data_IF_722316238190
#
_entry.id   IF_722316238190
#
_cell.length_a   1.000
_cell.length_b   1.000
_cell.length_c   1.000
_cell.angle_alpha   90.00
_cell.angle_beta   90.00
_cell.angle_gamma   90.00
#
_symmetry.space_group_name_H-M   'P 1'
#
loop_
_entity.id
_entity.type
_entity.pdbx_description
1 polymer ?
#
# COMPACT_ATOMS: atom_id res chain seq x y z
N UNK A 1 -70.96 -24.51 27.68
CA UNK A 1 -71.25 -23.43 28.22
C UNK A 1 -70.31 -22.14 28.89
N UNK A 2 -69.93 -22.98 30.27
CA UNK A 2 -69.25 -22.25 31.07
C UNK A 2 -68.35 -21.48 30.29
N UNK A 3 -67.12 -21.91 30.07
CA UNK A 3 -66.26 -21.48 29.14
C UNK A 3 -66.56 -19.80 28.87
N UNK A 4 -67.37 -19.97 27.77
CA UNK A 4 -67.53 -18.56 26.99
C UNK A 4 -68.51 -17.50 27.69
N UNK A 5 -69.25 -18.04 29.10
CA UNK A 5 -69.81 -17.22 29.79
C UNK A 5 -68.69 -16.40 31.08
N UNK A 6 -67.84 -17.64 31.51
CA UNK A 6 -66.49 -16.80 32.08
C UNK A 6 -65.59 -15.79 31.24
N UNK A 7 -66.02 -15.92 30.34
CA UNK A 7 -64.78 -15.33 29.42
C UNK A 7 -65.51 -13.74 28.95
N UNK A 8 -66.65 -13.58 28.46
CA UNK A 8 -67.07 -12.70 28.32
C UNK A 8 -67.67 -11.98 29.60
N UNK A 9 -67.85 -12.60 30.74
CA UNK A 9 -67.92 -11.76 32.00
C UNK A 9 -66.47 -11.21 32.32
N UNK A 10 -65.55 -11.85 32.26
CA UNK A 10 -64.17 -11.05 32.53
C UNK A 10 -63.68 -10.20 31.63
N UNK A 11 -64.59 -10.34 30.33
CA UNK A 11 -64.26 -9.15 29.25
C UNK A 11 -65.31 -7.84 29.77
N UNK A 12 -66.37 -8.41 30.17
CA UNK A 12 -67.48 -7.09 30.74
C UNK A 12 -67.02 -6.17 32.11
N UNK A 13 -65.78 -6.70 32.80
CA UNK A 13 -65.18 -5.93 34.10
C UNK A 13 -63.68 -5.56 33.54
N UNK A 14 -63.48 -5.56 32.10
CA UNK A 14 -62.48 -4.74 31.65
C UNK A 14 -60.67 -5.34 31.71
N UNK A 15 -60.80 -6.88 31.60
CA UNK A 15 -59.68 -7.59 31.91
C UNK A 15 -59.27 -7.77 30.27
N UNK A 16 -58.24 -7.87 29.95
CA UNK A 16 -57.93 -7.78 28.53
C UNK A 16 -57.76 -9.08 28.06
N UNK A 17 -58.27 -9.61 26.42
CA UNK A 17 -59.00 -10.26 25.80
C UNK A 17 -57.90 -11.85 25.96
N UNK A 18 -56.48 -11.48 26.24
CA UNK A 18 -55.37 -12.64 26.54
C UNK A 18 -56.09 -13.60 27.43
N UNK A 19 -55.57 -12.58 28.63
CA UNK A 19 -56.36 -12.80 29.89
C UNK A 19 -57.62 -13.38 30.23
N UNK A 20 -58.24 -12.97 29.92
CA UNK A 20 -59.08 -13.20 30.04
C UNK A 20 -59.92 -14.68 29.11
N UNK A 21 -59.00 -14.92 27.93
CA UNK A 21 -58.55 -16.18 26.87
C UNK A 21 -58.21 -17.31 27.98
N UNK A 22 -57.47 -17.25 28.60
CA UNK A 22 -56.24 -18.32 29.81
C UNK A 22 -56.84 -18.45 30.87
N UNK A 23 -57.27 -17.43 31.54
CA UNK A 23 -58.46 -17.95 32.64
C UNK A 23 -59.77 -18.70 32.59
N UNK A 24 -60.30 -18.11 31.24
CA UNK A 24 -61.71 -18.89 30.67
C UNK A 24 -61.37 -20.75 30.20
N UNK A 25 -59.75 -20.13 29.74
CA UNK A 25 -59.42 -21.72 29.50
C UNK A 25 -59.49 -22.45 30.11
N UNK A 26 -58.81 -22.31 31.75
CA UNK A 26 -58.22 -22.65 32.40
C UNK A 26 -59.46 -22.97 33.74
N UNK A 27 -60.57 -23.00 32.99
CA UNK A 27 -61.85 -23.78 33.90
C UNK A 27 -62.29 -22.59 34.77
N UNK A 28 -61.64 -21.54 35.40
CA UNK A 28 -61.98 -20.97 36.33
C UNK A 28 -63.19 -19.93 36.37
N UNK A 29 -64.06 -20.24 37.30
CA UNK A 29 -64.96 -19.24 37.35
C UNK A 29 -64.77 -18.02 38.22
N UNK A 30 -65.39 -17.30 38.20
CA UNK A 30 -65.59 -15.66 38.65
C UNK A 30 -65.13 -15.93 40.08
N UNK A 31 -66.51 -16.49 40.89
CA UNK A 31 -66.52 -17.20 42.09
C UNK A 31 -65.26 -17.95 42.64
N UNK A 32 -64.53 -18.07 41.88
CA UNK A 32 -63.03 -18.76 42.48
C UNK A 32 -62.23 -17.92 42.34
N UNK A 33 -61.89 -16.70 41.14
CA UNK A 33 -61.15 -15.98 41.19
C UNK A 33 -60.78 -14.91 42.24
N UNK A 34 -61.98 -14.82 42.90
CA UNK A 34 -62.01 -13.82 43.88
C UNK A 34 -61.32 -14.81 45.13
N UNK A 35 -61.22 -16.29 45.23
CA UNK A 35 -60.48 -16.70 46.31
C UNK A 35 -59.15 -16.99 46.33
N UNK A 36 -58.46 -16.63 44.90
CA UNK A 36 -57.22 -17.00 44.51
C UNK A 36 -56.26 -16.01 44.94
N UNK A 37 -54.94 -16.29 45.65
CA UNK A 37 -54.09 -15.32 45.84
C UNK A 37 -53.05 -14.93 44.49
N UNK A 38 -52.53 -14.29 44.72
CA UNK A 38 -51.63 -12.77 43.88
C UNK A 38 -50.34 -14.63 43.15
N UNK A 39 -49.81 -15.48 44.26
CA UNK A 39 -49.43 -16.39 43.82
C UNK A 39 -49.65 -17.40 42.85
N UNK A 40 -50.52 -17.98 43.48
CA UNK A 40 -51.80 -19.10 43.07
C UNK A 40 -52.08 -18.77 41.32
N UNK A 41 -52.13 -17.15 41.18
CA UNK A 41 -52.41 -16.73 39.32
C UNK A 41 -51.30 -16.81 38.84
N UNK A 42 -49.66 -16.38 39.35
CA UNK A 42 -48.68 -16.43 38.63
C UNK A 42 -48.00 -18.01 38.66
N UNK A 43 -48.43 -19.02 39.35
CA UNK A 43 -47.61 -20.27 39.71
C UNK A 43 -48.55 -21.21 38.66
N UNK A 44 -50.02 -21.34 39.10
CA UNK A 44 -51.07 -21.94 38.61
C UNK A 44 -51.59 -21.68 37.09
N UNK A 45 -51.49 -20.67 36.93
CA UNK A 45 -51.94 -19.93 35.79
C UNK A 45 -50.66 -19.32 34.89
N UNK A 46 -49.75 -19.33 34.99
CA UNK A 46 -48.53 -18.56 34.37
C UNK A 46 -48.69 -17.00 33.89
N UNK A 47 -49.26 -16.14 34.49
CA UNK A 47 -49.85 -14.87 34.93
C UNK A 47 -48.03 -14.14 35.13
N UNK A 48 -48.03 -13.00 34.25
CA UNK A 48 -46.75 -11.94 34.91
C UNK A 48 -47.69 -11.38 36.38
N UNK A 49 -46.65 -11.14 37.54
CA UNK A 49 -47.06 -10.87 38.45
C UNK A 49 -48.18 -9.20 38.49
N UNK A 50 -47.44 -8.20 37.82
CA UNK A 50 -48.19 -7.48 37.23
C UNK A 50 -49.48 -7.64 36.66
N UNK A 51 -49.77 -8.73 36.27
CA UNK A 51 -50.70 -8.95 35.03
C UNK A 51 -51.88 -9.26 36.55
N UNK A 52 -51.29 -10.32 37.69
CA UNK A 52 -52.11 -11.03 38.38
C UNK A 52 -52.51 -10.04 39.10
N UNK A 53 -52.12 -8.86 39.64
CA UNK A 53 -51.85 -8.00 40.68
C UNK A 53 -53.40 -7.29 40.09
N UNK A 54 -53.11 -6.47 38.50
CA UNK A 54 -54.48 -5.99 38.03
C UNK A 54 -56.05 -7.16 37.96
N UNK A 55 -55.64 -7.93 37.62
CA UNK A 55 -56.91 -9.04 37.52
C UNK A 55 -57.18 -9.10 38.93
N UNK A 56 -56.86 -9.65 39.91
CA UNK A 56 -57.13 -9.40 41.75
C UNK A 56 -58.04 -7.99 41.60
N UNK A 57 -57.59 -6.67 41.54
CA UNK A 57 -57.71 -5.56 41.66
C UNK A 57 -58.95 -5.44 40.91
N UNK A 58 -59.06 -5.61 39.27
CA UNK A 58 -60.72 -5.32 38.69
C UNK A 58 -61.56 -6.62 38.94
N UNK A 59 -61.39 -7.38 39.47
CA UNK A 59 -62.53 -8.83 39.84
C UNK A 59 -63.29 -8.14 41.60
N UNK A 60 -62.14 -7.74 42.47
CA UNK A 60 -63.02 -7.11 43.47
C UNK A 60 -63.50 -5.57 43.61
N UNK A 61 -63.11 -5.14 42.38
CA UNK A 61 -63.75 -3.83 41.60
C UNK A 61 -65.29 -3.74 41.55
N UNK A 62 -65.72 -4.79 41.10
CA UNK A 62 -67.03 -5.07 40.47
C UNK A 62 -66.98 -4.10 38.36
N UNK A 63 -68.09 -4.71 38.16
CA UNK A 63 -68.08 -4.47 36.29
C UNK A 63 -68.40 -2.69 36.90
N UNK A 64 -67.14 -2.39 35.50
CA UNK A 64 -67.42 -0.74 35.62
C UNK A 64 -66.96 -0.63 34.07
N UNK A 65 -67.57 0.83 33.49
CA UNK A 65 -67.61 1.41 32.35
C UNK A 65 -65.85 1.18 31.57
N UNK A 66 -64.79 1.50 32.53
CA UNK A 66 -63.59 1.94 32.19
C UNK A 66 -62.12 0.94 32.72
N UNK A 67 -63.00 -0.23 32.83
CA UNK A 67 -61.91 -1.11 33.42
C UNK A 67 -60.97 -1.72 32.34
N UNK A 68 -60.57 -1.72 31.19
CA UNK A 68 -59.71 -2.13 29.98
C UNK A 68 -58.73 -0.92 30.39
N UNK A 69 -58.94 0.38 30.23
CA UNK A 69 -57.62 1.74 29.93
C UNK A 69 -57.50 1.85 31.12
N UNK A 70 -58.04 1.17 32.62
CA UNK A 70 -57.27 1.25 34.19
C UNK A 70 -56.18 0.04 33.91
N UNK A 71 -56.77 -1.17 33.34
CA UNK A 71 -55.75 -2.14 33.49
C UNK A 71 -54.43 -2.13 32.51
N UNK A 72 -55.11 -1.63 31.28
CA UNK A 72 -53.83 -0.87 30.29
C UNK A 72 -53.01 0.02 30.95
N UNK A 73 -53.30 0.79 31.38
CA UNK A 73 -52.57 2.18 32.23
C UNK A 73 -51.91 1.70 33.09
N UNK A 74 -52.23 0.57 33.97
CA UNK A 74 -51.87 0.67 35.35
C UNK A 74 -50.49 -0.91 35.05
N UNK A 75 -50.60 -1.48 33.56
CA UNK A 75 -50.24 -2.99 33.43
C UNK A 75 -48.82 -1.81 32.44
N UNK A 76 -48.74 -0.73 31.74
CA UNK A 76 -48.19 0.01 31.13
C UNK A 76 -46.89 0.79 32.08
N UNK A 77 -47.77 1.47 32.46
CA UNK A 77 -47.11 2.35 33.21
C UNK A 77 -46.91 2.29 34.83
N UNK A 78 -46.00 1.57 35.39
CA UNK A 78 -45.69 0.99 36.95
C UNK A 78 -45.41 2.60 37.56
N UNK A 79 -45.75 2.87 38.36
CA UNK A 79 -45.91 4.04 39.17
C UNK A 79 -43.89 4.61 39.44
N UNK A 80 -43.64 5.03 38.74
CA UNK A 80 -41.92 5.69 38.98
C UNK A 80 -41.98 6.35 40.40
N UNK A 81 -41.31 5.09 41.37
CA UNK A 81 -41.66 6.58 42.60
C UNK A 81 -40.60 8.06 42.43
N UNK A 82 -41.42 9.13 43.16
CA UNK A 82 -40.91 10.10 42.54
C UNK A 82 -39.08 10.10 43.81
N UNK A 83 -38.13 10.58 42.43
CA UNK A 83 -37.10 10.70 43.17
C UNK A 83 -36.32 11.69 43.98
N UNK A 84 -36.28 11.39 45.13
CA UNK A 84 -35.75 12.71 45.82
C UNK A 84 -35.01 13.55 45.59
N UNK A 85 -35.59 14.58 45.54
CA UNK A 85 -35.17 16.25 44.45
C UNK A 85 -33.42 15.89 45.03
N UNK A 86 -33.13 15.34 46.26
CA UNK A 86 -31.87 15.19 46.59
C UNK A 86 -30.81 14.36 45.62
N UNK A 87 -31.49 13.04 45.64
CA UNK A 87 -30.74 12.36 44.82
C UNK A 87 -30.55 12.63 43.10
N UNK A 88 -31.47 13.40 42.88
CA UNK A 88 -31.47 14.32 41.20
C UNK A 88 -30.38 15.51 41.64
N UNK A 89 -30.23 15.70 42.61
CA UNK A 89 -29.27 16.86 42.85
C UNK A 89 -27.60 16.35 43.12
N UNK A 90 -28.07 15.22 43.86
CA UNK A 90 -26.48 14.24 43.88
C UNK A 90 -25.93 13.81 42.53
N UNK A 91 -26.82 13.05 41.46
CA UNK A 91 -26.90 12.40 40.50
C UNK A 91 -26.55 13.39 39.20
N UNK A 92 -26.52 14.65 39.35
CA UNK A 92 -26.25 16.19 38.35
C UNK A 92 -25.05 16.51 39.03
N UNK A 93 -24.86 16.56 40.29
CA UNK A 93 -23.09 16.51 41.02
C UNK A 93 -22.16 15.55 40.04
N UNK A 94 -22.59 14.47 39.95
CA UNK A 94 -21.98 13.72 39.69
C UNK A 94 -21.89 13.53 38.67
N UNK A 95 -22.54 13.88 37.60
CA UNK A 95 -22.55 13.89 35.84
C UNK A 95 -21.97 14.90 35.75
N UNK A 96 -21.47 15.94 36.76
CA UNK A 96 -20.40 17.55 36.72
C UNK A 96 -19.21 17.31 36.74
N UNK A 97 -19.46 16.18 37.65
CA UNK A 97 -17.63 15.80 38.28
C UNK A 97 -17.46 14.93 37.58
N UNK A 98 -18.09 14.08 36.71
CA UNK A 98 -17.59 12.83 35.40
C UNK A 98 -16.94 13.42 34.25
N UNK A 99 -18.29 15.05 33.75
CA UNK A 99 -17.76 16.02 33.09
C UNK A 99 -16.69 16.63 32.48
N UNK A 100 -16.04 16.62 33.83
CA UNK A 100 -14.81 17.42 34.63
C UNK A 100 -13.69 16.53 34.22
N UNK A 101 -13.54 15.08 34.78
CA UNK A 101 -12.69 14.35 34.78
C UNK A 101 -12.38 14.40 33.28
N UNK A 102 -13.93 13.93 32.74
CA UNK A 102 -13.26 13.38 31.04
C UNK A 102 -12.68 14.56 30.03
N UNK A 103 -13.00 16.09 30.70
CA UNK A 103 -12.50 17.23 30.29
C UNK A 103 -10.84 17.54 30.43
N UNK A 104 -10.53 17.28 31.57
CA UNK A 104 -9.32 16.98 31.72
C UNK A 104 -8.51 15.78 31.30
N UNK A 105 -8.60 14.61 30.97
CA UNK A 105 -8.45 13.32 30.62
C UNK A 105 -8.44 13.77 29.03
N UNK A 106 -9.07 14.75 28.19
CA UNK A 106 -8.96 15.01 26.86
C UNK A 106 -7.91 16.19 26.51
N UNK A 107 -7.57 17.29 27.96
CA UNK A 107 -7.06 17.98 27.67
C UNK A 107 -5.47 17.41 27.67
N UNK A 108 -5.27 16.05 28.47
CA UNK A 108 -4.41 15.37 28.64
C UNK A 108 -3.79 14.80 27.65
N UNK A 109 -4.95 14.42 26.62
CA UNK A 109 -4.77 13.40 25.54
C UNK A 109 -4.22 14.24 24.57
N UNK A 110 -4.65 15.75 24.32
CA UNK A 110 -4.43 16.75 23.46
C UNK A 110 -2.95 16.90 23.63
N UNK A 111 -2.66 17.52 24.72
CA UNK A 111 -1.12 18.01 25.27
C UNK A 111 0.00 16.33 24.63
N UNK A 112 -0.53 15.09 25.15
CA UNK A 112 -0.06 14.18 24.76
C UNK A 112 0.27 14.06 23.08
N UNK A 113 -0.79 14.35 22.52
CA UNK A 113 -0.56 13.89 20.81
C UNK A 113 0.37 15.54 20.46
N UNK A 114 0.07 16.75 20.96
CA UNK A 114 1.04 17.76 20.78
C UNK A 114 2.63 17.85 20.90
N UNK A 115 2.76 17.11 21.98
CA UNK A 115 4.06 16.77 22.41
C UNK A 115 4.78 15.88 21.11
N UNK A 116 4.07 14.27 21.37
CA UNK A 116 4.20 13.23 20.31
C UNK A 116 4.51 13.68 18.75
N UNK A 117 3.58 14.76 18.15
CA UNK A 117 3.82 15.25 17.24
C UNK A 117 4.89 16.19 16.94
N UNK A 118 5.56 17.15 17.79
CA UNK A 118 6.99 17.71 18.13
C UNK A 118 7.79 16.98 18.13
N UNK A 119 8.35 15.85 18.83
CA UNK A 119 8.66 14.79 18.75
C UNK A 119 8.88 14.46 17.31
N UNK A 120 8.07 13.88 16.72
CA UNK A 120 7.90 13.35 15.02
C UNK A 120 8.55 14.42 14.44
N UNK A 121 8.38 15.29 14.72
CA UNK A 121 8.51 16.72 13.80
C UNK A 121 10.50 17.01 13.25
N UNK A 122 10.77 17.07 14.56
CA UNK A 122 11.95 17.06 15.06
C UNK A 122 12.75 15.73 14.40
N UNK A 123 12.38 14.91 14.51
CA UNK A 123 12.97 13.39 14.05
C UNK A 123 12.97 13.96 12.14
N UNK A 124 11.79 14.19 11.80
CA UNK A 124 11.66 14.64 10.30
C UNK A 124 12.44 15.01 9.49
N UNK A 125 12.54 16.90 10.31
CA UNK A 125 14.02 17.64 9.92
C UNK A 125 14.99 17.15 10.05
N UNK A 126 15.51 16.29 11.03
CA UNK A 126 16.95 14.92 11.01
C UNK A 126 16.95 14.56 9.88
N UNK A 127 16.26 14.07 9.22
CA UNK A 127 16.08 12.56 8.36
C UNK A 127 16.36 13.44 7.20
N UNK A 128 15.21 14.80 6.98
CA UNK A 128 15.64 15.68 5.67
C UNK A 128 16.71 16.21 5.41
N UNK A 129 17.50 16.26 6.53
CA UNK A 129 18.93 16.89 6.02
C UNK A 129 19.82 15.91 6.09
N UNK A 130 19.55 14.81 6.50
CA UNK A 130 20.31 13.33 5.89
C UNK A 130 20.35 13.09 4.37
N UNK A 131 18.65 12.58 4.21
CA UNK A 131 18.37 12.76 2.97
C UNK A 131 19.12 13.60 1.97
N UNK A 132 18.98 15.43 2.55
CA UNK A 132 19.73 15.97 1.51
C UNK A 132 21.21 15.90 1.19
N UNK A 133 21.82 15.74 2.23
CA UNK A 133 23.44 15.09 2.40
C UNK A 133 23.61 13.90 1.91
N UNK A 134 23.21 12.88 1.88
CA UNK A 134 23.07 11.63 0.71
C UNK A 134 22.39 12.38 -0.82
N UNK A 135 22.02 12.80 -1.06
CA UNK A 135 21.59 13.57 -2.12
C UNK A 135 22.72 14.38 -2.86
N UNK A 136 23.61 14.76 -2.24
CA UNK A 136 24.73 15.77 -2.46
C UNK A 136 26.03 14.93 -2.74
N UNK A 137 26.22 13.64 -2.22
CA UNK A 137 27.33 12.69 -2.04
C UNK A 137 27.18 11.71 -2.71
N UNK A 138 25.75 11.70 -3.20
CA UNK A 138 25.44 10.66 -4.54
C UNK A 138 25.84 11.27 -5.92
N UNK A 139 25.23 12.26 -6.21
CA UNK A 139 25.55 13.23 -7.23
C UNK A 139 27.26 13.52 -7.03
N UNK A 140 27.69 13.83 -6.27
CA UNK A 140 29.08 13.95 -6.61
C UNK A 140 29.90 12.52 -6.58
N UNK A 141 29.38 11.46 -6.42
CA UNK A 141 30.32 10.10 -6.45
C UNK A 141 30.75 9.50 -8.31
N UNK A 142 30.27 10.21 -9.04
CA UNK A 142 30.41 10.34 -10.33
C UNK A 142 31.03 11.39 -11.05
N UNK A 143 31.52 12.65 -10.15
CA UNK A 143 32.38 13.85 -10.66
C UNK A 143 33.36 13.47 -10.80
N UNK A 144 33.94 13.35 -12.52
CA UNK A 144 35.63 13.14 -12.55
C UNK A 144 36.58 13.67 -11.72
N UNK A 145 36.05 14.78 -11.73
CA UNK A 145 36.99 15.33 -10.67
C UNK A 145 37.31 15.36 -9.22
N UNK A 146 36.46 14.88 -8.38
CA UNK A 146 36.78 14.00 -7.47
C UNK A 146 37.02 12.33 -7.19
N UNK A 147 37.24 11.99 -7.87
CA UNK A 147 37.95 10.43 -7.73
C UNK A 147 38.85 10.03 -6.86
N UNK A 148 39.59 11.00 -6.12
CA UNK A 148 40.39 10.89 -5.15
C UNK A 148 39.84 10.92 -3.79
N UNK A 149 38.41 11.33 -3.70
CA UNK A 149 37.68 11.56 -2.58
C UNK A 149 36.31 10.34 -2.82
N UNK A 150 36.31 9.99 -3.76
CA UNK A 150 34.95 8.42 -3.94
C UNK A 150 35.28 7.78 -2.87
N UNK A 151 35.91 7.63 -2.18
CA UNK A 151 36.58 6.54 -0.80
C UNK A 151 35.71 6.93 0.25
N UNK A 152 36.29 8.47 0.68
CA UNK A 152 35.60 9.17 1.43
C UNK A 152 33.84 9.54 1.28
N UNK A 153 33.70 9.77 0.22
CA UNK A 153 32.07 9.80 -0.15
C UNK A 153 31.54 8.89 -0.23
N UNK A 154 32.10 7.21 -0.29
CA UNK A 154 31.57 6.13 0.08
C UNK A 154 30.96 5.66 1.83
N UNK A 155 32.31 5.85 2.30
CA UNK A 155 32.07 5.97 4.01
C UNK A 155 31.19 6.72 4.39
N UNK A 156 31.06 8.31 3.87
CA UNK A 156 30.30 9.34 4.31
C UNK A 156 28.72 8.55 3.78
N UNK A 157 28.21 7.93 2.61
CA UNK A 157 27.31 7.53 2.25
C UNK A 157 26.88 6.43 3.42
N UNK A 158 27.70 5.21 3.92
CA UNK A 158 27.15 4.17 4.64
C UNK A 158 27.05 4.89 6.30
N UNK A 159 27.70 5.88 6.38
CA UNK A 159 27.44 6.63 7.83
C UNK A 159 26.00 6.80 7.66
N UNK A 160 25.47 7.71 6.72
CA UNK A 160 24.62 8.83 6.81
C UNK A 160 22.89 7.77 6.15
N UNK A 161 23.41 6.86 5.56
CA UNK A 161 22.32 5.61 5.44
C UNK A 161 21.94 5.27 6.32
N UNK A 162 22.87 4.97 7.38
CA UNK A 162 22.06 3.89 8.73
C UNK A 162 21.68 5.11 9.84
N UNK A 163 22.19 6.67 9.44
CA UNK A 163 21.62 7.76 9.83
C UNK A 163 19.65 8.05 9.53
N UNK A 164 19.83 7.92 7.80
CA UNK A 164 18.22 8.38 7.30
C UNK A 164 17.49 6.46 7.88
N UNK A 165 18.06 5.59 7.89
CA UNK A 165 17.39 4.47 8.08
C UNK A 165 16.48 4.43 9.27
N UNK A 166 17.78 4.80 10.77
CA UNK A 166 17.07 4.64 12.04
C UNK A 166 16.25 5.67 12.06
N UNK A 167 16.15 7.04 12.04
CA UNK A 167 15.28 8.24 11.29
C UNK A 167 14.07 7.87 11.13
N UNK A 168 14.09 7.15 9.55
CA UNK A 168 12.94 6.80 8.68
C UNK A 168 11.79 5.98 10.08
N UNK A 169 12.75 4.26 10.32
CA UNK A 169 12.08 3.59 11.24
C UNK A 169 11.35 4.52 12.66
N UNK A 170 12.41 5.18 12.75
CA UNK A 170 11.57 5.99 14.38
C UNK A 170 10.37 6.76 14.11
N UNK A 171 9.76 7.45 12.82
CA UNK A 171 8.83 7.93 11.98
C UNK A 171 7.79 7.13 11.52
N UNK A 172 8.09 5.69 11.38
CA UNK A 172 7.11 4.28 11.21
C UNK A 172 6.60 4.88 8.95
N UNK A 173 7.54 5.17 8.64
CA UNK A 173 7.67 5.54 7.29
C UNK A 173 7.72 4.34 6.40
N UNK A 174 6.74 4.51 5.28
CA UNK A 174 6.45 3.17 4.47
C UNK A 174 8.29 3.17 3.36
N UNK A 175 8.35 2.41 3.25
CA UNK A 175 9.29 2.21 1.99
C UNK A 175 10.70 2.43 2.56
N UNK A 176 11.49 3.03 1.88
CA UNK A 176 13.14 3.07 2.28
C UNK A 176 13.56 3.96 2.31
N UNK A 177 14.92 5.23 2.98
CA UNK A 177 14.97 5.98 2.68
C UNK A 177 16.09 6.48 1.68
N UNK A 178 16.24 5.03 0.25
CA UNK A 178 16.69 5.49 -0.50
C UNK A 178 15.58 5.38 -1.10
N UNK A 179 14.67 5.28 -1.21
CA UNK A 179 13.46 5.69 -2.52
C UNK A 179 13.07 7.78 -2.08
N UNK A 180 13.42 8.14 -0.92
CA UNK A 180 13.31 9.19 -0.74
C UNK A 180 14.34 9.63 -1.50
N UNK A 181 15.34 9.35 -1.84
CA UNK A 181 16.98 10.14 -2.01
C UNK A 181 16.96 10.10 -3.75
N UNK A 182 16.36 8.40 -4.61
CA UNK A 182 15.74 8.12 -5.64
C UNK A 182 14.70 8.80 -6.35
N UNK A 183 13.68 9.55 -5.34
CA UNK A 183 12.74 10.71 -5.93
C UNK A 183 13.41 11.53 -6.08
N UNK A 184 14.46 12.34 -5.03
CA UNK A 184 15.20 13.75 -5.54
C UNK A 184 15.66 13.30 -6.41
N UNK A 185 17.02 12.42 -6.72
CA UNK A 185 17.91 12.54 -7.69
C UNK A 185 17.58 12.02 -9.04
N UNK A 186 16.54 11.09 -9.15
CA UNK A 186 16.01 10.50 -10.31
C UNK A 186 15.01 11.18 -11.27
N UNK A 187 13.77 11.45 -10.51
CA UNK A 187 12.48 11.55 -10.56
C UNK A 187 11.92 12.83 -10.75
N UNK A 188 12.82 13.98 -9.64
CA UNK A 188 12.52 14.84 -9.15
C UNK A 188 13.55 16.00 -10.54
N UNK A 189 14.68 15.73 -11.35
CA UNK A 189 15.06 16.24 -12.05
C UNK A 189 14.51 16.12 -13.56
N UNK A 190 13.55 14.87 -13.37
CA UNK A 190 13.02 14.42 -15.24
C UNK A 190 11.30 15.26 -14.79
N UNK A 191 11.10 15.52 -13.78
CA UNK A 191 10.03 16.35 -13.79
C UNK A 191 9.64 17.58 -14.15
N UNK A 192 9.34 17.99 -15.54
CA UNK A 192 9.34 19.38 -15.99
C UNK A 192 7.98 19.95 -15.62
N UNK A 193 8.25 20.87 -14.57
CA UNK A 193 7.70 21.88 -13.98
C UNK A 193 7.32 22.68 -14.59
N UNK A 194 5.85 22.99 -15.03
CA UNK A 194 5.61 24.10 -15.67
C UNK A 194 5.20 25.29 -14.41
N UNK A 195 5.49 26.41 -15.07
CA UNK A 195 4.88 27.91 -14.28
C UNK A 195 3.81 27.67 -14.55
N UNK A 196 3.02 28.28 -13.64
CA UNK A 196 1.12 28.80 -14.16
C UNK A 196 1.76 30.07 -14.98
N UNK A 197 1.29 30.42 -16.01
CA UNK A 197 1.10 32.09 -16.30
C UNK A 197 0.31 32.66 -15.95
N UNK A 198 -0.23 32.54 -14.81
CA UNK A 198 -0.78 33.51 -14.29
C UNK A 198 -0.58 33.63 -12.92
N UNK A 199 0.08 32.57 -11.63
CA UNK A 199 0.52 33.28 -10.55
C UNK A 199 2.36 32.60 -10.55
N UNK A 200 2.70 32.28 -11.71
CA UNK A 200 3.76 31.62 -11.63
C UNK A 200 4.42 30.58 -11.03
N UNK A 201 3.78 30.09 -10.33
CA UNK A 201 4.03 28.84 -9.29
C UNK A 201 3.95 27.92 -10.00
N UNK A 202 5.18 26.70 -9.19
CA UNK A 202 5.18 25.62 -10.07
C UNK A 202 4.57 24.58 -10.39
N UNK A 203 4.29 24.17 -11.27
CA UNK A 203 3.38 22.97 -11.08
C UNK A 203 3.87 21.35 -12.13
N UNK A 204 3.54 20.24 -10.96
CA UNK A 204 3.48 18.90 -12.29
C UNK A 204 2.44 19.43 -13.30
N UNK A 205 2.49 19.36 -14.55
CA UNK A 205 1.08 19.00 -15.60
C UNK A 205 0.79 17.47 -15.17
N UNK A 206 0.73 16.64 -14.85
CA UNK A 206 0.42 14.80 -14.47
C UNK A 206 -0.74 15.57 -13.33
N UNK A 207 -0.72 15.98 -12.30
CA UNK A 207 -1.32 16.56 -11.21
C UNK A 207 -2.25 17.90 -11.64
N UNK A 208 -2.10 18.49 -12.46
CA UNK A 208 -2.69 19.64 -12.64
C UNK A 208 -3.44 19.46 -13.73
N UNK A 209 -3.91 18.02 -14.59
CA UNK A 209 -4.89 18.04 -15.69
C UNK A 209 -6.02 18.72 -15.04
N UNK A 210 -6.81 19.37 -15.94
CA UNK A 210 -7.93 19.95 -15.93
C UNK A 210 -8.80 18.58 -15.52
N UNK A 211 -9.87 18.38 -14.18
CA UNK A 211 -10.97 17.28 -14.37
C UNK A 211 -12.01 18.16 -15.31
N UNK A 212 -12.32 19.10 -15.20
CA UNK A 212 -13.76 19.35 -16.05
C UNK A 212 -13.52 19.23 -17.60
N UNK A 213 -12.23 19.33 -18.07
CA UNK A 213 -12.16 19.50 -19.48
C UNK A 213 -10.73 18.03 -19.72
N UNK A 214 -11.28 16.51 -19.31
CA UNK A 214 -10.62 15.77 -20.19
C UNK A 214 -10.45 15.53 -21.31
N UNK A 215 -11.15 16.05 -22.08
CA UNK A 215 -11.40 15.43 -23.89
C UNK A 215 -9.81 16.63 -24.44
N UNK A 216 -9.65 17.58 -23.91
CA UNK A 216 -8.68 18.74 -24.15
C UNK A 216 -7.70 18.62 -23.61
N UNK A 217 -6.32 19.42 -23.94
CA UNK A 217 -4.87 19.36 -23.10
C UNK A 217 -4.95 20.71 -22.23
N UNK A 218 -6.12 20.65 -21.65
CA UNK A 218 -6.04 21.91 -20.48
C UNK A 218 -5.73 21.43 -18.83
N UNK A 219 -4.99 22.47 -18.53
CA UNK A 219 -4.26 22.50 -17.42
C UNK A 219 -5.13 23.27 -15.78
N UNK A 220 -4.98 22.98 -14.70
CA UNK A 220 -5.75 23.68 -13.75
C UNK A 220 -4.61 24.01 -12.42
N UNK A 221 -4.17 25.39 -12.16
CA UNK A 221 -3.42 25.38 -11.27
C UNK A 221 -4.29 25.42 -9.87
N UNK A 222 -3.77 24.62 -9.56
CA UNK A 222 -4.38 24.29 -7.39
C UNK A 222 -3.77 25.44 -6.70
N UNK A 223 -3.39 26.17 -6.89
CA UNK A 223 -2.90 27.32 -5.92
C UNK A 223 -4.20 28.95 -6.49
N UNK A 224 -3.82 29.53 -7.30
CA UNK A 224 -5.15 30.36 -8.07
C UNK A 224 -6.33 30.15 -8.96
N UNK A 225 -6.66 28.60 -8.98
CA UNK A 225 -7.86 28.40 -9.16
C UNK A 225 -7.90 28.17 -10.38
N UNK A 226 -7.37 28.79 -11.19
CA UNK A 226 -7.38 29.11 -13.18
C UNK A 226 -6.94 28.05 -13.86
N UNK A 227 -7.79 27.33 -15.04
CA UNK A 227 -7.70 26.62 -16.17
C UNK A 227 -6.82 27.71 -17.18
N UNK A 228 -6.22 27.07 -17.64
CA UNK A 228 -5.24 27.68 -19.01
C UNK A 228 -5.17 26.23 -20.11
N UNK A 229 -4.68 26.69 -20.97
CA UNK A 229 -3.88 25.99 -22.43
C UNK A 229 -3.19 26.05 -22.37
N UNK A 230 -2.14 25.24 -22.69
CA UNK A 230 -0.40 25.62 -23.99
C UNK A 230 -0.89 26.21 -24.95
N UNK A 231 0.09 26.85 -24.93
CA UNK A 231 -0.03 27.82 -26.50
C UNK A 231 0.50 26.88 -27.68
N UNK A 232 1.05 25.59 -27.73
CA UNK A 232 0.93 25.01 -28.64
C UNK A 232 -0.34 24.38 -28.96
N UNK A 233 -1.26 24.19 -28.07
CA UNK A 233 -2.31 23.07 -27.99
C UNK A 233 -3.50 23.56 -28.84
N UNK A 234 -3.93 25.34 -28.43
CA UNK A 234 -4.33 26.13 -29.20
C UNK A 234 -3.79 26.54 -30.71
N UNK A 235 -2.91 26.64 -30.88
CA UNK A 235 -2.30 27.06 -32.03
C UNK A 235 -2.45 25.43 -33.02
N UNK A 236 -2.47 24.32 -32.81
CA UNK A 236 -2.68 23.01 -33.11
C UNK A 236 -4.42 22.95 -33.46
N UNK A 237 -4.92 23.41 -32.82
CA UNK A 237 -6.62 23.47 -32.88
C UNK A 237 -6.79 24.43 -33.56
N UNK A 238 -5.98 25.55 -33.78
CA UNK A 238 -6.42 26.70 -34.80
C UNK A 238 -6.02 26.05 -35.83
N UNK A 239 -4.82 25.43 -36.09
CA UNK A 239 -4.89 24.81 -37.90
C UNK A 239 -5.89 23.76 -38.21
N UNK A 240 -5.98 22.81 -36.95
CA UNK A 240 -6.71 21.78 -37.39
C UNK A 240 -8.53 22.40 -37.53
N UNK A 241 -8.95 23.28 -37.15
CA UNK A 241 -10.37 23.90 -37.28
C UNK A 241 -10.37 25.08 -38.62
N UNK A 242 -8.96 25.84 -39.28
CA UNK A 242 -9.06 26.20 -40.43
C UNK A 242 -8.95 24.79 -41.29
N UNK A 243 -9.12 23.87 -41.32
CA UNK A 243 -9.07 22.83 -42.54
C UNK A 243 -7.09 22.25 -42.63
N UNK A 244 -6.63 22.75 -41.81
CA UNK A 244 -5.01 22.20 -41.92
C UNK A 244 -4.79 20.81 -41.82
N UNK A 245 -5.73 20.05 -41.95
CA UNK A 245 -5.54 18.54 -42.33
C UNK A 245 -4.65 17.70 -43.58
N UNK A 246 -3.59 17.32 -42.74
CA UNK A 246 -2.56 16.73 -44.11
C UNK A 246 -3.43 15.53 -44.30
N UNK A 247 -3.80 15.88 -45.69
CA UNK A 247 -4.51 14.99 -46.78
C UNK A 247 -3.72 13.81 -47.17
N UNK A 248 -3.20 12.61 -46.57
CA UNK A 248 -2.09 11.70 -47.13
C UNK A 248 -3.06 10.75 -48.56
N UNK A 249 -2.50 10.89 -49.42
CA UNK A 249 -2.58 10.27 -50.72
C UNK A 249 -2.18 9.15 -50.80
N UNK A 250 -2.66 7.97 -50.58
CA UNK A 250 -2.55 6.52 -50.33
C UNK A 250 -1.84 6.09 -51.86
N UNK A 251 -2.14 6.39 -52.85
CA UNK A 251 -1.46 6.26 -53.83
C UNK A 251 -0.30 6.95 -54.54
N UNK A 252 -0.01 8.11 -53.70
CA UNK A 252 1.49 8.82 -53.83
C UNK A 252 2.79 8.56 -53.84
N UNK A 253 3.17 8.25 -55.21
CA UNK A 253 4.93 7.55 -55.46
C UNK A 253 5.87 8.19 -54.29
N UNK A 254 6.57 7.95 -53.87
CA UNK A 254 7.67 8.42 -53.34
C UNK A 254 8.47 9.82 -53.76
N UNK A 255 8.49 10.75 -53.42
CA UNK A 255 8.89 12.01 -53.89
C UNK A 255 10.46 12.33 -54.07
N UNK A 256 11.10 11.21 -53.83
CA UNK A 256 12.37 10.79 -54.30
C UNK A 256 12.14 8.92 -55.04
N UNK A 257 13.20 9.32 -55.79
CA UNK A 257 13.52 7.64 -56.36
C UNK A 257 14.25 6.88 -55.33
N UNK A 258 13.03 5.54 -54.99
CA UNK A 258 13.42 4.81 -54.17
C UNK A 258 14.50 4.05 -54.65
N UNK A 259 15.87 3.84 -53.93
CA UNK A 259 16.95 3.59 -54.28
C UNK A 259 17.19 2.05 -54.69
N UNK A 260 17.75 1.63 -55.41
CA UNK A 260 17.50 0.04 -56.28
C UNK A 260 18.11 -0.60 -55.04
N UNK A 261 17.25 -2.03 -54.56
CA UNK A 261 17.91 -2.91 -53.79
C UNK A 261 19.07 -3.28 -54.18
N UNK A 262 19.96 -3.37 -53.14
CA UNK A 262 21.49 -3.91 -53.45
C UNK A 262 21.70 -4.79 -54.40
N UNK A 263 21.88 -5.27 -55.15
CA UNK A 263 22.47 -6.52 -55.75
C UNK A 263 22.58 -7.22 -54.98
N UNK A 264 21.61 -8.89 -55.28
CA UNK A 264 22.40 -10.00 -54.76
C UNK A 264 23.59 -10.38 -55.12
N UNK A 265 24.59 -9.96 -54.20
CA UNK A 265 25.74 -10.66 -54.42
C UNK A 265 26.15 -12.20 -54.42
N UNK A 266 26.16 -12.30 -56.05
CA UNK A 266 25.81 -13.94 -55.97
C UNK A 266 27.28 -14.84 -55.14
N UNK A 267 27.24 -15.72 -54.47
CA UNK A 267 28.02 -16.62 -53.41
C UNK A 267 29.62 -17.05 -54.25
N UNK A 268 29.38 -17.13 -55.95
CA UNK A 268 30.17 -17.53 -56.33
C UNK A 268 31.20 -16.52 -55.64
N UNK A 269 31.31 -14.91 -55.96
CA UNK A 269 31.58 -13.66 -56.02
C UNK A 269 32.54 -13.76 -54.79
N UNK A 270 32.03 -14.31 -53.60
CA UNK A 270 32.87 -14.28 -52.33
C UNK A 270 34.11 -15.49 -52.39
N UNK A 271 32.90 -16.46 -52.55
CA UNK A 271 34.29 -17.53 -53.20
C UNK A 271 35.49 -17.66 -53.59
N UNK A 272 35.61 -16.54 -54.58
CA UNK A 272 36.73 -16.12 -55.64
C UNK A 272 37.26 -14.85 -54.93
N UNK A 273 36.85 -14.50 -54.16
CA UNK A 273 37.36 -13.33 -53.72
C UNK A 273 38.66 -13.88 -52.38
N UNK A 274 38.11 -14.83 -51.54
CA UNK A 274 38.56 -15.83 -50.53
C UNK A 274 40.01 -16.50 -51.27
N UNK A 275 39.68 -16.77 -52.58
CA UNK A 275 41.00 -17.79 -52.80
C UNK A 275 42.17 -16.78 -53.53
N UNK A 276 41.61 -15.33 -53.61
CA UNK A 276 42.31 -15.01 -54.31
C UNK A 276 42.82 -14.02 -53.60
N UNK A 277 42.75 -13.80 -51.81
CA UNK A 277 43.09 -13.32 -50.78
C UNK A 277 44.25 -14.26 -50.13
N UNK A 278 44.10 -15.66 -50.23
CA UNK A 278 44.72 -16.81 -50.09
C UNK A 278 45.59 -16.84 -51.03
N UNK A 279 45.61 -16.76 -52.13
CA UNK A 279 46.82 -17.02 -52.61
C UNK A 279 47.43 -15.11 -52.78
N UNK A 280 47.45 -14.90 -52.23
CA UNK A 280 47.72 -12.98 -51.75
C UNK A 280 48.90 -12.79 -50.99
N UNK A 281 48.47 -13.69 -49.95
CA UNK A 281 48.91 -13.95 -48.54
C UNK A 281 50.19 -14.95 -48.70
N UNK A 282 49.90 -15.88 -49.28
CA UNK A 282 50.62 -16.71 -49.71
C UNK A 282 50.54 -18.00 -48.37
N UNK A 283 49.25 -17.98 -47.76
CA UNK A 283 49.22 -18.52 -46.12
C UNK A 283 48.46 -19.92 -46.45
N UNK A 284 48.58 -20.89 -45.71
CA UNK A 284 48.26 -22.42 -46.58
C UNK A 284 47.38 -21.87 -45.20
N UNK A 285 46.21 -22.93 -45.94
CA UNK A 285 44.43 -22.66 -44.85
C UNK A 285 44.48 -23.32 -43.36
N UNK A 286 45.59 -23.97 -43.21
CA UNK A 286 46.11 -24.33 -42.15
C UNK A 286 46.66 -23.91 -41.21
N UNK A 287 47.45 -22.59 -41.54
CA UNK A 287 47.96 -21.55 -41.41
C UNK A 287 47.03 -20.60 -40.89
N UNK A 288 46.77 -20.23 -41.50
CA UNK A 288 45.06 -19.33 -41.28
C UNK A 288 44.47 -19.62 -40.30
N UNK A 289 43.89 -21.05 -40.67
CA UNK A 289 42.80 -21.86 -39.08
C UNK A 289 43.72 -21.66 -37.48
N UNK A 290 45.20 -22.13 -37.85
CA UNK A 290 46.41 -21.61 -36.63
C UNK A 290 46.30 -20.02 -36.44
N UNK A 291 46.39 -19.15 -37.11
CA UNK A 291 46.30 -17.66 -36.85
C UNK A 291 44.86 -17.50 -36.36
N UNK A 292 43.78 -17.77 -36.89
CA UNK A 292 42.62 -17.77 -36.44
C UNK A 292 42.33 -18.42 -34.76
N UNK A 293 42.77 -19.61 -34.53
CA UNK A 293 42.74 -20.31 -33.35
C UNK A 293 43.93 -19.54 -32.48
N UNK A 294 45.17 -18.77 -32.60
CA UNK A 294 45.60 -17.66 -32.43
C UNK A 294 45.48 -16.76 -32.01
N UNK A 295 44.60 -16.06 -33.16
CA UNK A 295 43.49 -14.74 -32.59
C UNK A 295 42.81 -14.99 -31.81
N UNK A 296 42.23 -16.40 -31.48
CA UNK A 296 41.07 -16.31 -30.59
C UNK A 296 41.48 -16.46 -29.22
N UNK A 297 43.07 -17.03 -29.11
CA UNK A 297 44.09 -17.10 -27.86
C UNK A 297 44.73 -15.60 -27.78
N UNK A 298 44.71 -14.12 -28.39
CA UNK A 298 45.03 -12.87 -28.51
C UNK A 298 44.03 -12.05 -27.76
N UNK A 299 43.49 -12.64 -27.56
CA UNK A 299 41.87 -11.87 -26.44
C UNK A 299 42.54 -11.63 -25.27
N UNK A 300 43.87 -11.77 -24.82
CA UNK A 300 44.58 -11.43 -23.54
C UNK A 300 43.75 -12.34 -22.21
N UNK A 301 42.86 -13.09 -22.39
CA UNK A 301 42.09 -13.87 -21.78
C UNK A 301 42.85 -14.91 -21.12
N UNK A 302 43.35 -15.11 -19.83
CA UNK A 302 43.48 -16.45 -18.94
C UNK A 302 42.37 -17.69 -19.23
N UNK A 303 43.04 -18.90 -19.25
CA UNK A 303 42.21 -20.21 -19.51
C UNK A 303 41.75 -20.27 -17.94
N UNK A 304 40.67 -20.34 -17.76
CA UNK A 304 39.48 -20.92 -16.45
C UNK A 304 40.39 -21.74 -15.74
N UNK A 305 41.00 -22.73 -16.30
CA UNK A 305 41.65 -23.57 -15.51
C UNK A 305 42.96 -23.02 -14.85
N UNK A 306 43.71 -22.27 -15.43
CA UNK A 306 44.74 -21.01 -15.40
C UNK A 306 44.46 -20.35 -14.07
N UNK A 307 43.33 -19.65 -14.06
CA UNK A 307 42.92 -18.73 -13.06
C UNK A 307 42.96 -19.59 -11.76
N UNK A 308 41.99 -20.65 -11.90
CA UNK A 308 42.21 -21.36 -10.89
C UNK A 308 43.33 -21.66 -9.59
N UNK A 309 43.94 -22.16 -10.87
CA UNK A 309 45.33 -22.55 -9.98
C UNK A 309 46.14 -21.37 -9.71
N UNK A 310 46.26 -20.85 -10.15
CA UNK A 310 47.01 -19.60 -9.81
C UNK A 310 46.19 -18.43 -8.43
N UNK A 311 45.05 -18.31 -8.47
CA UNK A 311 44.12 -18.04 -7.43
C UNK A 311 44.14 -19.26 -6.17
N UNK A 312 43.90 -19.65 -6.43
CA UNK A 312 44.91 -21.09 -5.72
C UNK A 312 45.83 -21.34 -4.89
N UNK A 313 46.56 -21.03 -5.76
CA UNK A 313 48.23 -20.79 -5.17
C UNK A 313 48.39 -19.82 -4.86
N UNK A 314 47.90 -18.67 -4.96
CA UNK A 314 47.82 -17.21 -4.12
C UNK A 314 47.45 -17.74 -3.01
N UNK A 315 46.06 -17.61 -2.34
CA UNK A 315 45.25 -17.23 -1.62
C UNK A 315 45.23 -18.96 -0.87
N UNK A 316 44.88 -20.14 -1.40
CA UNK A 316 44.61 -21.20 -0.83
C UNK A 316 42.99 -21.56 -0.75
N UNK A 317 42.56 -20.37 -1.56
CA UNK A 317 40.87 -20.87 -1.75
C UNK A 317 40.31 -19.27 -2.31
N UNK A 318 38.97 -19.60 -2.66
CA UNK A 318 38.32 -18.66 -4.41
C UNK A 318 37.09 -18.03 -3.44
N UNK A 319 37.20 -16.75 -2.94
CA UNK A 319 35.76 -16.24 -2.45
C UNK A 319 35.00 -15.93 -3.19
N UNK A 320 33.92 -16.80 -3.57
CA UNK A 320 32.62 -16.31 -4.73
C UNK A 320 31.98 -15.47 -4.99
N UNK A 321 31.84 -14.35 -3.90
CA UNK A 321 31.69 -13.24 -4.00
C UNK A 321 32.68 -11.51 -4.97
N UNK A 322 33.93 -11.85 -4.47
CA UNK A 322 35.15 -11.24 -4.73
C UNK A 322 35.77 -11.35 -5.68
N UNK A 323 36.24 -12.94 -5.91
CA UNK A 323 36.74 -13.42 -7.10
C UNK A 323 36.15 -13.30 -8.03
N UNK A 324 35.19 -13.41 -8.15
CA UNK A 324 33.98 -13.81 -9.37
C UNK A 324 33.92 -12.58 -10.37
N UNK A 325 34.32 -11.20 -10.06
CA UNK A 325 34.22 -10.29 -10.28
C UNK A 325 35.95 -10.47 -11.87
N UNK A 326 37.08 -10.66 -10.91
CA UNK A 326 38.47 -10.88 -11.38
C UNK A 326 38.45 -12.46 -12.81
N UNK A 327 37.66 -13.27 -12.35
CA UNK A 327 37.24 -14.53 -13.15
C UNK A 327 36.61 -13.94 -14.24
N UNK A 328 35.72 -12.97 -14.53
CA UNK A 328 34.46 -12.44 -15.58
C UNK A 328 35.73 -11.69 -16.37
N UNK A 329 36.95 -10.85 -16.03
CA UNK A 329 37.50 -10.14 -16.35
C UNK A 329 38.42 -10.96 -16.91
N UNK A 330 39.19 -11.95 -16.38
CA UNK A 330 40.36 -12.24 -16.93
C UNK A 330 40.04 -13.86 -17.65
N UNK A 331 38.79 -14.31 -17.30
CA UNK A 331 38.54 -15.70 -17.94
C UNK A 331 37.37 -15.53 -19.73
N UNK A 332 36.77 -14.17 -19.32
CA UNK A 332 35.78 -13.75 -20.53
C UNK A 332 34.05 -14.62 -19.90
N UNK A 333 34.43 -15.83 -18.91
CA UNK A 333 32.93 -16.81 -18.85
C UNK A 333 32.13 -15.92 -18.26
N UNK A 334 30.82 -16.02 -18.45
CA UNK A 334 29.54 -15.81 -17.75
C UNK A 334 29.54 -16.02 -16.53
N UNK A 335 29.05 -15.14 -15.73
CA UNK A 335 28.77 -15.17 -14.41
C UNK A 335 27.97 -15.60 -13.46
N UNK A 336 27.01 -16.50 -14.43
CA UNK A 336 26.08 -17.61 -14.08
C UNK A 336 26.77 -18.90 -13.67
N UNK A 337 28.12 -19.01 -14.95
CA UNK A 337 28.63 -20.44 -14.61
C UNK A 337 29.62 -20.51 -13.94
N UNK A 338 30.51 -19.45 -13.07
CA UNK A 338 31.35 -19.77 -12.13
C UNK A 338 31.43 -20.91 -11.23
N UNK A 339 29.82 -20.65 -10.09
CA UNK A 339 29.71 -22.34 -9.07
C UNK A 339 29.84 -23.22 -10.32
N UNK A 340 29.17 -23.74 -11.39
CA UNK A 340 29.58 -24.33 -12.22
C UNK A 340 31.04 -24.91 -12.60
N UNK A 341 31.54 -23.65 -13.01
CA UNK A 341 33.16 -24.18 -13.05
C UNK A 341 34.03 -24.64 -11.75
N UNK A 342 33.71 -23.90 -10.43
CA UNK A 342 34.44 -24.12 -9.62
C UNK A 342 33.70 -25.81 -8.89
N UNK A 343 32.83 -26.13 -8.69
CA UNK A 343 32.57 -27.84 -8.51
C UNK A 343 33.00 -28.55 -9.99
N UNK A 344 33.38 -28.13 -11.67
CA UNK A 344 33.99 -28.74 -12.31
C UNK A 344 35.31 -29.10 -11.71
N UNK A 345 36.07 -28.19 -11.66
CA UNK A 345 37.10 -28.36 -10.56
C UNK A 345 37.57 -29.17 -9.73
N UNK A 346 36.07 -29.16 -9.18
CA UNK A 346 36.52 -30.34 -7.92
C UNK A 346 36.66 -29.61 -6.64
N UNK A 347 36.35 -28.32 -6.75
CA UNK A 347 36.28 -27.43 -5.24
C UNK A 347 34.88 -27.75 -4.59
N UNK A 348 35.09 -27.43 -3.48
CA UNK A 348 34.19 -27.48 -2.31
C UNK A 348 33.62 -26.19 -1.49
N UNK A 349 32.30 -25.99 -1.95
CA UNK A 349 31.64 -24.79 -1.28
C UNK A 349 31.48 -24.64 0.07
N UNK A 350 32.12 -23.84 1.20
CA UNK A 350 31.62 -23.52 2.42
C UNK A 350 30.49 -22.37 2.51
N UNK A 351 29.33 -22.99 2.63
CA UNK A 351 28.49 -22.10 3.02
C UNK A 351 27.99 -20.97 4.02
N UNK A 352 29.23 -21.53 4.89
CA UNK A 352 29.18 -20.26 6.52
C UNK A 352 30.51 -19.19 5.81
N UNK A 353 31.45 -19.74 5.07
CA UNK A 353 32.50 -18.62 5.02
C UNK A 353 32.48 -17.99 3.07
N UNK A 354 31.76 -18.59 2.64
CA UNK A 354 31.65 -18.57 0.95
C UNK A 354 32.73 -18.73 0.34
N UNK A 355 33.35 -19.61 0.94
CA UNK A 355 34.81 -19.48 0.21
C UNK A 355 34.84 -21.21 -0.76
N UNK A 356 35.66 -21.43 -1.83
CA UNK A 356 35.52 -22.66 -2.15
C UNK A 356 37.07 -22.82 -2.10
N UNK A 357 37.75 -24.42 -1.68
CA UNK A 357 39.23 -24.86 -1.62
C UNK A 357 38.81 -26.13 -1.68
N UNK A 358 40.05 -26.89 -2.21
CA UNK A 358 40.35 -27.88 -2.25
C UNK A 358 40.07 -29.60 -1.37
N UNK A 359 39.64 -28.75 0.06
CA UNK A 359 39.42 -29.51 0.88
C UNK A 359 37.81 -29.38 1.13
N UNK A 360 37.26 -30.64 1.53
CA UNK A 360 36.17 -30.21 2.41
C UNK A 360 36.55 -30.36 4.16
N UNK A 361 36.27 -28.59 4.27
CA UNK A 361 36.75 -28.21 5.51
C UNK A 361 35.89 -29.37 6.30
N UNK A 362 36.77 -29.90 7.54
CA UNK A 362 35.42 -30.74 8.63
C UNK A 362 35.08 -29.74 9.67
#
# INVERSE_FOLDING_TARGET
MAKKDTYLALLRRGIDETTAMQLADAGIKIGDLKKIDKAQLVENYGLKPDIAEGVLEIISAGPQSHGKERFLSKVLAPERKPESKIEELKFKRQQKDVLSELAEQKERLKLAKVEAFRAKKLVMNRLGKTVELIVKLENNLHDEGKDDQKVKIRDQLETRGLEAARDHEMLELEGTPQDIVDFRRKIVPELILHACPECGEEMDPRTSRNPDDPENWSFICWECEKAFSPGLALAVDQIMENGGRVVIDPDARPRRPVPPKPASQDFATINQLVQDELKQTGADADTMAQAAEQSALTSGLMSIDDWIDQTLAAKGYIQAQEDREDFILRTGAGATKFNKWMKKAGLYFNKQTGRWSSFEDR
#
